data_IF_163605176394
#
_entry.id   IF_163605176394
#
_cell.length_a   1.000
_cell.length_b   1.000
_cell.length_c   1.000
_cell.angle_alpha   90.00
_cell.angle_beta   90.00
_cell.angle_gamma   90.00
#
_symmetry.space_group_name_H-M   'P 1'
#
loop_
_entity.id
_entity.type
_entity.pdbx_description
1 polymer ?
#
# COMPACT_ATOMS: atom_id res chain seq x y z
N UNK A 1 32.55 4.82 -15.54
CA UNK A 1 30.75 5.33 -15.38
C UNK A 1 30.19 6.47 -14.98
N UNK A 2 29.69 7.15 -16.09
CA UNK A 2 29.04 8.45 -15.88
C UNK A 2 27.38 8.20 -15.40
N UNK A 3 27.35 8.99 -14.40
CA UNK A 3 26.45 9.60 -12.77
C UNK A 3 25.40 9.85 -13.93
N UNK A 4 25.19 10.41 -15.08
CA UNK A 4 24.23 10.85 -15.82
C UNK A 4 22.78 9.79 -16.14
N UNK A 5 23.53 8.66 -16.45
CA UNK A 5 22.59 7.68 -17.15
C UNK A 5 21.60 6.71 -16.12
N UNK A 6 22.12 6.90 -14.99
CA UNK A 6 20.98 6.33 -14.20
C UNK A 6 19.70 7.24 -14.01
N UNK A 7 18.26 6.39 -14.69
CA UNK A 7 17.17 6.58 -14.43
C UNK A 7 17.07 7.23 -13.02
N UNK A 8 16.05 7.79 -12.62
CA UNK A 8 15.41 7.88 -11.19
C UNK A 8 14.42 6.69 -10.57
N UNK A 9 14.67 6.36 -9.55
CA UNK A 9 13.60 4.97 -9.27
C UNK A 9 13.10 5.80 -8.21
N UNK A 10 11.79 5.08 -8.13
CA UNK A 10 10.54 5.93 -7.09
C UNK A 10 10.38 4.25 -6.63
N UNK A 11 10.03 4.56 -5.01
CA UNK A 11 9.15 3.55 -4.23
C UNK A 11 8.30 3.88 -4.07
N UNK A 12 6.97 2.72 -4.22
CA UNK A 12 5.71 2.87 -3.57
C UNK A 12 5.33 2.96 -2.18
N UNK A 13 5.02 4.20 -1.98
CA UNK A 13 4.57 4.23 0.00
C UNK A 13 3.49 2.87 -0.04
N UNK A 14 4.07 2.13 0.88
CA UNK A 14 3.01 0.99 1.66
C UNK A 14 2.84 1.22 3.24
N UNK A 15 1.96 0.58 3.51
CA UNK A 15 0.99 0.71 4.76
C UNK A 15 1.40 -0.74 6.10
N UNK A 16 1.94 -0.62 7.03
CA UNK A 16 2.89 -1.81 7.78
C UNK A 16 1.36 -1.87 8.48
N UNK A 17 0.91 -3.28 8.43
CA UNK A 17 -0.22 -3.89 8.69
C UNK A 17 -0.48 -3.72 10.47
N UNK A 18 0.43 -4.75 11.04
CA UNK A 18 0.26 -4.15 12.88
C UNK A 18 0.65 -3.72 13.30
N UNK A 19 1.22 -2.38 12.49
CA UNK A 19 1.56 -0.71 12.86
C UNK A 19 0.28 -0.13 12.82
N UNK A 20 -0.42 -0.25 11.95
CA UNK A 20 -1.60 0.58 11.76
C UNK A 20 -2.61 0.08 12.92
N UNK A 21 -2.56 -0.97 12.95
CA UNK A 21 -3.71 -2.02 14.12
C UNK A 21 -3.46 -1.73 15.53
N UNK A 22 -1.77 -1.32 15.62
CA UNK A 22 -1.68 -1.40 16.83
C UNK A 22 -1.79 0.57 17.25
N UNK A 23 -1.37 1.33 16.47
CA UNK A 23 -1.06 2.61 16.55
C UNK A 23 -2.37 3.64 15.95
N UNK A 24 -3.01 3.26 14.83
CA UNK A 24 -4.21 3.90 14.36
C UNK A 24 -5.48 4.35 15.22
N UNK A 25 -5.54 5.37 15.37
CA UNK A 25 -6.71 5.34 15.81
C UNK A 25 -8.23 4.81 15.09
N UNK A 26 -9.76 5.16 15.73
CA UNK A 26 -10.94 4.86 14.56
C UNK A 26 -11.24 6.35 13.72
N UNK A 27 -10.57 7.50 14.44
CA UNK A 27 -10.69 8.66 13.37
C UNK A 27 -9.83 8.37 12.22
N UNK A 28 -8.43 7.64 12.14
CA UNK A 28 -7.42 7.43 11.13
C UNK A 28 -7.55 6.50 10.38
N UNK A 29 -8.58 5.25 10.88
CA UNK A 29 -9.03 4.27 9.87
C UNK A 29 -10.03 4.39 9.46
N UNK A 30 -10.99 5.67 9.56
CA UNK A 30 -12.32 5.55 9.25
C UNK A 30 -12.04 6.34 7.85
N UNK A 31 -12.68 5.80 6.63
CA UNK A 31 -12.18 5.98 5.47
C UNK A 31 -10.77 5.66 4.72
N UNK A 32 -10.02 4.84 6.06
CA UNK A 32 -9.04 4.56 5.12
C UNK A 32 -8.92 3.85 3.95
N UNK A 33 -9.85 2.73 3.79
CA UNK A 33 -10.27 1.92 2.77
C UNK A 33 -11.61 2.23 1.84
N UNK A 34 -11.53 1.90 0.87
CA UNK A 34 -13.15 1.68 -0.22
C UNK A 34 -13.06 0.69 -0.16
N UNK A 35 -14.71 0.38 -0.49
CA UNK A 35 -15.17 -0.66 -1.10
C UNK A 35 -14.88 -0.95 -2.71
N UNK A 36 -15.37 -2.09 -3.15
CA UNK A 36 -14.99 -2.86 -4.49
C UNK A 36 -16.41 -3.34 -4.84
N UNK A 37 -16.94 -2.66 -6.09
CA UNK A 37 -16.12 -1.39 -6.88
C UNK A 37 -16.27 -0.33 -6.22
N UNK A 38 -15.60 0.78 -6.53
CA UNK A 38 -15.30 2.25 -6.05
C UNK A 38 -16.62 2.72 -5.26
N UNK A 39 -16.76 3.56 -4.66
CA UNK A 39 -18.01 4.71 -3.72
C UNK A 39 -17.95 4.49 -2.73
N UNK A 40 -18.25 4.32 -1.21
CA UNK A 40 -17.90 4.48 0.04
C UNK A 40 -16.62 4.17 0.50
N UNK A 41 -16.23 4.43 1.34
CA UNK A 41 -15.03 4.51 2.44
C UNK A 41 -16.15 3.48 3.00
N UNK A 42 -14.80 2.74 4.28
CA UNK A 42 -15.11 1.80 4.87
C UNK A 42 -14.88 2.41 6.18
N UNK A 43 -15.73 1.97 7.45
CA UNK A 43 -15.99 2.27 8.70
C UNK A 43 -14.43 2.12 9.28
N UNK A 44 -14.18 2.40 10.45
CA UNK A 44 -13.11 2.14 11.34
C UNK A 44 -13.14 0.45 11.20
N UNK A 45 -14.46 0.15 11.73
CA UNK A 45 -14.56 -1.27 12.27
C UNK A 45 -14.18 -2.24 10.97
N UNK A 46 -14.61 -1.95 10.17
CA UNK A 46 -14.36 -2.93 8.37
C UNK A 46 -12.46 -2.64 8.78
N UNK A 47 -12.50 -1.20 8.61
CA UNK A 47 -10.59 -1.27 8.36
C UNK A 47 -10.23 -1.89 9.32
N UNK A 48 -10.35 -2.31 10.49
CA UNK A 48 -9.17 -3.16 11.25
C UNK A 48 -9.92 -4.82 11.21
N UNK A 49 -11.01 -5.10 10.40
CA UNK A 49 -10.93 -6.54 10.02
C UNK A 49 -10.79 -6.78 8.43
N UNK A 50 -10.62 -5.62 7.85
CA UNK A 50 -9.79 -5.72 6.48
C UNK A 50 -7.71 -5.98 6.92
N UNK A 51 -7.47 -5.11 7.68
CA UNK A 51 -6.14 -5.46 7.97
C UNK A 51 -5.98 -6.51 8.85
N UNK A 52 -6.77 -6.65 9.75
CA UNK A 52 -6.86 -8.57 10.09
C UNK A 52 -6.66 -8.97 9.19
N UNK A 53 -7.84 -9.39 8.16
CA UNK A 53 -7.56 -10.43 7.57
C UNK A 53 -6.48 -10.23 6.40
N UNK A 54 -5.84 -9.03 5.82
CA UNK A 54 -4.03 -9.29 5.76
C UNK A 54 -2.98 -9.70 6.21
N UNK A 55 -3.00 -9.46 7.82
CA UNK A 55 -2.15 -10.59 8.77
C UNK A 55 -2.20 -11.90 9.04
N UNK A 56 -3.95 -12.27 8.88
CA UNK A 56 -3.52 -13.92 8.86
C UNK A 56 -3.41 -14.31 7.64
N UNK A 57 -3.41 -13.53 6.47
CA UNK A 57 -2.99 -13.76 5.26
C UNK A 57 -1.28 -13.75 4.79
N UNK A 58 -0.95 -13.60 5.77
CA UNK A 58 0.74 -13.28 6.31
C UNK A 58 1.07 -12.40 5.03
N UNK A 59 0.40 -11.25 5.00
CA UNK A 59 0.12 -10.01 4.65
C UNK A 59 1.23 -8.82 5.41
N UNK A 60 2.62 -8.55 5.67
CA UNK A 60 2.30 -7.54 6.81
C UNK A 60 2.73 -6.11 5.85
N UNK A 61 2.86 -5.83 4.95
CA UNK A 61 2.53 -4.93 4.53
C UNK A 61 1.34 -4.91 2.99
N UNK A 62 0.80 -3.68 2.63
CA UNK A 62 0.04 -3.07 1.96
C UNK A 62 0.40 -2.44 0.91
N UNK A 63 0.43 -2.25 -0.03
CA UNK A 63 0.73 -0.77 -0.83
C UNK A 63 -0.21 0.15 -1.33
N UNK A 64 -0.35 1.39 -1.11
CA UNK A 64 -1.67 2.57 -1.09
C UNK A 64 -1.29 2.88 -2.57
N UNK A 65 -1.38 2.14 -3.06
CA UNK A 65 -1.59 2.58 -4.89
C UNK A 65 -1.21 0.69 -5.27
N UNK A 66 -1.54 0.67 -6.38
CA UNK A 66 -1.76 -0.83 -7.35
C UNK A 66 0.24 -0.68 -7.52
N UNK A 67 1.33 -1.54 -7.82
CA UNK A 67 2.41 -1.95 -7.73
C UNK A 67 2.88 -3.19 -8.40
N UNK A 68 3.41 -3.54 -9.37
CA UNK A 68 3.52 -4.48 -10.03
C UNK A 68 4.97 -5.01 -9.19
N UNK A 69 4.70 -6.48 -8.90
CA UNK A 69 5.80 -7.12 -8.44
C UNK A 69 5.60 -6.98 -6.87
N UNK A 70 5.39 -6.12 -5.95
CA UNK A 70 4.64 -5.65 -4.67
C UNK A 70 4.67 -6.94 -3.92
N UNK A 71 6.44 -6.90 -2.76
CA UNK A 71 6.07 -8.15 -1.72
C UNK A 71 5.26 -7.87 -0.29
N UNK A 72 4.39 -8.21 -0.20
CA UNK A 72 3.66 -8.39 1.01
C UNK A 72 4.23 -8.52 2.24
N UNK A 73 5.14 -9.57 2.47
CA UNK A 73 5.76 -9.73 3.67
C UNK A 73 6.60 -9.06 4.21
N UNK A 74 7.40 -8.18 3.65
CA UNK A 74 7.82 -7.09 4.41
C UNK A 74 8.72 -6.16 3.37
N UNK A 75 9.47 -6.50 2.36
CA UNK A 75 10.15 -5.37 1.48
C UNK A 75 9.31 -4.41 0.83
N UNK A 76 7.68 -4.54 0.45
CA UNK A 76 7.24 -3.69 -0.31
C UNK A 76 7.62 -3.79 -1.85
N UNK A 77 7.51 -2.56 -2.54
CA UNK A 77 7.84 -2.28 -3.68
C UNK A 77 9.13 -1.99 -4.08
N UNK A 78 9.69 -2.71 -5.55
CA UNK A 78 10.58 -3.39 -5.94
C UNK A 78 11.78 -2.43 -6.64
N UNK A 79 11.26 -1.42 -6.88
CA UNK A 79 11.40 0.08 -7.18
C UNK A 79 11.12 0.08 -8.88
N UNK A 80 10.31 1.49 -9.03
CA UNK A 80 10.20 1.62 -10.38
C UNK A 80 10.77 2.63 -11.65
N UNK A 81 11.22 2.62 -12.67
CA UNK A 81 11.51 3.68 -13.20
C UNK A 81 10.53 4.86 -13.39
N UNK A 82 10.98 6.05 -13.47
CA UNK A 82 10.15 7.26 -14.03
C UNK A 82 9.76 7.27 -14.82
N UNK A 83 10.15 6.41 -16.20
CA UNK A 83 9.28 6.53 -17.66
C UNK A 83 8.29 5.69 -17.86
N UNK A 84 8.25 4.26 -17.01
CA UNK A 84 7.21 3.32 -17.05
C UNK A 84 6.03 3.08 -16.87
N UNK A 85 5.78 4.56 -16.01
CA UNK A 85 4.50 4.38 -15.34
C UNK A 85 3.89 5.39 -16.40
N UNK A 86 2.92 4.27 -17.37
CA UNK A 86 2.32 4.86 -18.13
C UNK A 86 1.17 5.05 -17.71
N UNK A 87 0.33 6.30 -17.11
CA UNK A 87 -0.81 7.06 -16.73
C UNK A 87 -1.68 5.83 -16.71
N UNK A 88 -1.99 5.22 -15.88
CA UNK A 88 -4.08 4.53 -15.98
C UNK A 88 -4.45 4.82 -14.55
N UNK A 89 -5.17 6.15 -14.53
CA UNK A 89 -6.66 6.41 -14.03
C UNK A 89 -6.28 7.72 -13.93
#
# INVERSE_FOLDING_TARGET
MNTSDRLPVHYHVHLDVAGALTNFTDQDLDGLFQRNPPGEPVTAAEARRVLTDHLAGGRRVIPLAPCEGFDYSGTGCPGHLAEAEADHG
#
